data_IF_226164752359
#
_entry.id   IF_226164752359
#
_cell.length_a   1.000
_cell.length_b   1.000
_cell.length_c   1.000
_cell.angle_alpha   90.00
_cell.angle_beta   90.00
_cell.angle_gamma   90.00
#
_symmetry.space_group_name_H-M   'P 1'
#
loop_
_entity.id
_entity.type
_entity.pdbx_description
1 polymer ?
#
# COMPACT_ATOMS: atom_id res chain seq x y z
N UNK A 1 -25.13 -3.44 -40.10
CA UNK A 1 -24.52 -3.96 -39.04
C UNK A 1 -22.96 -4.25 -38.55
N UNK A 2 -22.31 -4.39 -39.48
CA UNK A 2 -20.92 -5.46 -39.61
C UNK A 2 -20.29 -4.18 -38.66
N UNK A 3 -20.49 -3.16 -38.57
CA UNK A 3 -19.71 -1.98 -37.90
C UNK A 3 -20.03 -1.99 -36.47
N UNK A 4 -21.10 -2.32 -35.90
CA UNK A 4 -21.54 -2.42 -35.06
C UNK A 4 -21.46 -3.82 -33.83
N UNK A 5 -21.09 -4.71 -34.74
CA UNK A 5 -19.98 -5.94 -34.07
C UNK A 5 -18.68 -5.78 -33.89
N UNK A 6 -18.43 -4.42 -34.63
CA UNK A 6 -16.69 -4.37 -34.88
C UNK A 6 -16.42 -3.71 -33.05
N UNK A 7 -17.69 -2.90 -32.98
CA UNK A 7 -17.36 -1.52 -31.87
C UNK A 7 -17.45 -2.90 -30.31
N UNK A 8 -18.55 -3.61 -30.87
CA UNK A 8 -19.13 -4.56 -29.61
C UNK A 8 -18.04 -5.38 -28.80
N UNK A 9 -17.07 -5.69 -30.61
CA UNK A 9 -15.83 -6.49 -29.97
C UNK A 9 -14.60 -6.03 -29.50
N UNK A 10 -14.62 -4.90 -29.73
CA UNK A 10 -13.56 -3.66 -29.32
C UNK A 10 -14.21 -3.40 -27.72
N UNK A 11 -15.08 -3.25 -27.60
CA UNK A 11 -15.61 -3.06 -25.95
C UNK A 11 -15.70 -4.33 -25.46
N UNK A 12 -15.98 -5.59 -25.80
CA UNK A 12 -15.35 -6.99 -24.88
C UNK A 12 -14.00 -6.75 -24.87
N UNK A 13 -13.40 -7.04 -25.93
CA UNK A 13 -11.99 -6.97 -25.71
C UNK A 13 -11.21 -6.29 -24.96
N UNK A 14 -11.98 -4.22 -24.74
CA UNK A 14 -10.92 -3.98 -23.83
C UNK A 14 -11.61 -3.86 -22.60
N UNK A 15 -12.97 -4.90 -22.04
CA UNK A 15 -13.53 -5.79 -21.09
C UNK A 15 -12.51 -7.18 -20.53
N UNK A 16 -12.05 -7.95 -21.51
CA UNK A 16 -11.14 -8.78 -21.45
C UNK A 16 -9.95 -8.42 -21.20
N UNK A 17 -9.25 -7.04 -21.41
CA UNK A 17 -7.99 -6.97 -21.32
C UNK A 17 -7.54 -6.17 -19.76
N UNK A 18 -8.90 -5.58 -19.22
CA UNK A 18 -8.76 -5.48 -18.04
C UNK A 18 -8.91 -6.73 -17.56
N UNK A 19 -7.86 -7.87 -18.00
CA UNK A 19 -7.58 -8.98 -16.83
C UNK A 19 -7.07 -8.76 -15.52
N UNK A 20 -7.72 -8.42 -14.30
CA UNK A 20 -7.64 -8.42 -13.04
C UNK A 20 -6.75 -9.25 -12.90
N UNK A 21 -5.34 -8.29 -12.69
CA UNK A 21 -4.39 -8.76 -11.63
C UNK A 21 -5.49 -8.36 -10.18
N UNK A 22 -6.17 -9.05 -9.50
CA UNK A 22 -6.83 -9.02 -7.65
C UNK A 22 -5.51 -8.45 -7.55
N UNK A 23 -5.67 -7.34 -7.26
CA UNK A 23 -4.65 -6.52 -5.80
C UNK A 23 -4.92 -7.20 -5.02
N UNK A 24 -3.77 -7.41 -4.43
CA UNK A 24 -3.74 -8.09 -2.79
C UNK A 24 -4.47 -7.10 -2.07
N UNK A 25 -5.71 -7.41 -1.22
CA UNK A 25 -6.54 -6.95 -0.14
C UNK A 25 -6.06 -7.84 1.39
N UNK A 26 -5.51 -6.58 1.91
CA UNK A 26 -5.03 -7.11 3.44
C UNK A 26 -6.19 -6.94 4.17
N UNK A 27 -6.16 -7.49 5.39
CA UNK A 27 -6.98 -7.25 6.40
C UNK A 27 -6.02 -6.64 7.62
N UNK A 28 -6.42 -5.72 7.78
CA UNK A 28 -5.48 -5.07 9.12
C UNK A 28 -6.66 -4.88 10.10
N UNK A 29 -5.81 -5.44 11.42
CA UNK A 29 -6.28 -4.98 12.82
C UNK A 29 -5.04 -3.98 13.22
N UNK A 30 -6.09 -2.90 13.69
CA UNK A 30 -5.38 -1.84 14.43
C UNK A 30 -5.94 -1.49 15.72
N UNK A 31 -4.82 -1.84 16.46
CA UNK A 31 -5.39 -1.95 17.89
C UNK A 31 -7.11 -2.68 18.04
N UNK A 32 -7.40 -3.27 17.53
CA UNK A 32 -9.33 -3.76 17.95
C UNK A 32 -9.86 -3.17 16.78
N UNK A 33 -9.29 -2.17 15.72
CA UNK A 33 -9.91 -1.66 14.50
C UNK A 33 -9.83 -2.39 13.44
N UNK A 34 -10.97 -3.32 12.56
CA UNK A 34 -10.79 -4.14 11.72
C UNK A 34 -10.99 -3.04 10.48
N UNK A 35 -10.22 -3.12 9.29
CA UNK A 35 -10.30 -2.45 7.88
C UNK A 35 -9.35 -3.42 6.67
N UNK A 36 -9.87 -3.00 5.51
CA UNK A 36 -9.35 -3.76 4.17
C UNK A 36 -8.50 -2.60 3.89
N UNK A 37 -7.19 -2.87 3.41
CA UNK A 37 -5.99 -2.06 2.84
C UNK A 37 -5.70 -2.44 1.66
N UNK A 38 -5.56 -1.98 0.29
CA UNK A 38 -5.09 -2.67 -0.84
C UNK A 38 -3.52 -2.46 -1.50
N UNK A 39 -3.16 -2.82 -1.95
CA UNK A 39 -1.87 -2.93 -2.12
C UNK A 39 -1.53 -2.19 -3.68
N UNK A 40 -0.44 -1.20 -3.45
CA UNK A 40 0.30 -0.88 -3.99
C UNK A 40 1.33 -1.52 -5.61
N UNK A 41 0.57 -1.57 -6.68
CA UNK A 41 1.21 -2.55 -7.46
C UNK A 41 1.92 -2.00 -8.36
N UNK A 42 3.78 -2.92 -8.77
CA UNK A 42 4.14 -2.21 -9.86
C UNK A 42 5.04 -3.31 -9.83
N UNK A 43 6.26 -3.15 -11.02
CA UNK A 43 7.18 -3.99 -11.10
C UNK A 43 8.65 -3.66 -10.55
N UNK A 44 8.96 -3.17 -9.67
CA UNK A 44 9.79 -2.55 -8.86
C UNK A 44 10.01 -3.88 -7.57
N UNK A 45 11.12 -3.84 -7.16
CA UNK A 45 11.10 -4.47 -5.40
C UNK A 45 10.38 -3.47 -4.30
N UNK A 46 10.03 -4.44 -3.32
CA UNK A 46 9.53 -3.48 -2.16
C UNK A 46 10.08 -2.34 -1.63
N UNK A 47 11.37 -2.71 -1.59
CA UNK A 47 12.56 -1.93 -1.17
C UNK A 47 12.60 -0.80 -2.85
N UNK A 48 12.65 -0.81 -4.10
CA UNK A 48 12.85 0.18 -4.99
C UNK A 48 11.43 1.10 -4.99
N UNK A 49 10.08 0.46 -4.69
CA UNK A 49 9.17 1.31 -4.71
C UNK A 49 9.06 2.10 -3.34
N UNK A 50 9.96 1.88 -2.27
CA UNK A 50 10.30 2.39 -0.85
C UNK A 50 11.93 3.04 -1.32
N UNK A 51 11.64 4.02 -1.94
CA UNK A 51 13.01 4.74 -2.79
C UNK A 51 13.28 5.83 -1.56
N UNK A 52 14.07 5.44 -0.30
CA UNK A 52 14.70 6.34 0.18
C UNK A 52 16.47 7.02 -0.29
N UNK A 53 16.18 8.36 -0.71
CA UNK A 53 17.00 8.82 -1.95
C UNK A 53 18.58 8.95 -0.83
N UNK A 54 19.29 8.68 -0.34
CA UNK A 54 20.62 7.94 0.04
C UNK A 54 20.30 8.45 1.85
N UNK A 55 21.06 7.33 2.79
CA UNK A 55 20.48 7.55 4.57
C UNK A 55 20.98 8.64 5.03
N UNK A 56 21.43 9.57 4.60
CA UNK A 56 22.40 11.08 5.01
C UNK A 56 21.66 12.64 4.14
N UNK A 57 20.21 12.34 3.33
CA UNK A 57 19.77 13.22 2.80
C UNK A 57 18.14 12.98 3.04
N UNK A 58 17.39 14.09 2.59
CA UNK A 58 15.99 14.41 2.63
C UNK A 58 15.25 13.10 1.91
N UNK A 59 14.49 11.93 2.14
CA UNK A 59 13.52 10.88 1.93
C UNK A 59 13.31 11.53 0.07
N UNK A 60 13.14 10.45 -0.54
CA UNK A 60 12.39 10.91 -1.98
C UNK A 60 11.04 10.54 -1.20
N UNK A 61 9.58 10.25 -1.28
CA UNK A 61 8.84 10.25 -1.46
C UNK A 61 8.46 8.82 -2.26
N UNK A 62 7.61 7.45 -1.60
CA UNK A 62 7.08 6.90 -2.98
C UNK A 62 6.49 7.56 -3.51
N UNK A 63 6.41 6.67 -5.45
CA UNK A 63 5.32 7.55 -6.44
C UNK A 63 4.37 6.79 -6.41
N UNK A 64 3.20 7.44 -6.95
CA UNK A 64 2.12 6.27 -6.95
C UNK A 64 2.32 5.53 -8.39
N UNK A 65 2.19 4.39 -8.78
CA UNK A 65 2.45 3.00 -9.09
C UNK A 65 2.17 3.81 -10.45
N UNK A 66 2.98 3.53 -11.60
CA UNK A 66 2.98 4.14 -13.08
C UNK A 66 2.90 5.62 -13.56
N UNK A 67 3.04 6.54 -12.19
CA UNK A 67 3.23 8.10 -12.39
C UNK A 67 4.59 8.76 -11.96
N UNK A 68 4.21 9.87 -11.97
CA UNK A 68 5.64 10.67 -11.40
C UNK A 68 5.36 11.74 -10.17
N UNK A 69 4.49 11.15 -9.76
CA UNK A 69 3.26 12.03 -8.67
C UNK A 69 3.59 11.29 -7.27
N UNK A 70 4.30 12.15 -6.30
CA UNK A 70 4.70 11.11 -5.10
C UNK A 70 3.66 11.24 -4.38
N UNK A 71 3.46 10.22 -3.17
CA UNK A 71 2.85 10.46 -2.24
C UNK A 71 2.87 11.37 -1.35
N UNK A 72 1.61 11.76 -0.88
CA UNK A 72 2.17 13.12 0.04
C UNK A 72 1.77 12.35 1.46
N UNK A 73 3.16 12.18 2.25
CA UNK A 73 3.54 11.97 3.55
C UNK A 73 3.52 13.28 4.37
N UNK A 74 3.00 12.65 5.59
CA UNK A 74 2.90 13.52 6.79
C UNK A 74 3.93 13.83 8.18
N UNK A 75 3.88 15.07 8.38
CA UNK A 75 4.62 14.56 9.19
C UNK A 75 3.71 14.32 10.45
N UNK A 76 4.58 13.59 11.69
CA UNK A 76 4.33 12.96 13.14
C UNK A 76 3.59 11.96 12.46
N UNK A 77 3.95 11.03 11.63
CA UNK A 77 2.96 9.88 11.43
C UNK A 77 3.89 8.46 10.99
N UNK A 78 3.05 7.49 11.66
CA UNK A 78 3.57 6.75 11.06
C UNK A 78 2.57 6.08 10.50
N UNK A 79 3.46 5.69 8.82
CA UNK A 79 2.97 5.50 8.23
C UNK A 79 2.97 4.11 7.22
N UNK A 80 2.23 3.74 6.68
CA UNK A 80 2.08 2.08 6.52
C UNK A 80 2.10 2.07 5.13
N UNK A 81 2.46 1.38 4.52
CA UNK A 81 2.53 0.93 2.64
C UNK A 81 2.26 -0.68 2.88
N UNK A 82 1.41 -1.17 1.62
CA UNK A 82 1.97 -2.28 1.03
C UNK A 82 2.12 -2.63 -0.12
N UNK A 83 3.38 -3.33 -0.95
CA UNK A 83 3.20 -3.40 -2.52
C UNK A 83 3.40 -4.67 -3.11
N UNK A 84 2.94 -4.76 -4.17
CA UNK A 84 3.22 -6.09 -4.53
C UNK A 84 3.90 -5.77 -6.02
N UNK A 85 5.15 -7.06 -6.17
CA UNK A 85 5.61 -6.98 -7.02
C UNK A 85 5.18 -8.07 -8.27
N UNK A 86 4.38 -7.36 -9.40
CA UNK A 86 3.92 -7.57 -10.39
C UNK A 86 4.38 -9.01 -11.22
N UNK A 87 5.76 -9.04 -11.21
CA UNK A 87 6.56 -10.24 -12.21
C UNK A 87 7.08 -10.82 -11.41
N UNK A 88 6.96 -10.79 -9.72
CA UNK A 88 7.33 -12.05 -8.51
C UNK A 88 6.32 -12.48 -8.14
N UNK A 89 5.57 -12.06 -8.02
CA UNK A 89 3.96 -11.71 -7.05
C UNK A 89 4.06 -12.15 -5.18
N UNK A 90 5.42 -10.73 -5.27
CA UNK A 90 5.78 -11.01 -4.06
C UNK A 90 5.29 -9.99 -3.12
N UNK A 91 4.56 -10.01 -2.07
CA UNK A 91 4.15 -8.92 -1.37
C UNK A 91 5.41 -8.47 -0.35
N UNK A 92 5.21 -7.09 -0.32
CA UNK A 92 6.67 -6.17 0.47
C UNK A 92 5.62 -5.08 1.37
N UNK A 93 6.03 -5.56 2.93
CA UNK A 93 5.24 -4.67 4.03
C UNK A 93 6.38 -3.14 4.21
N UNK A 94 5.62 -2.28 4.20
CA UNK A 94 6.71 -0.85 4.71
C UNK A 94 6.19 -0.35 5.44
N UNK A 95 7.35 0.57 6.29
CA UNK A 95 6.81 1.41 7.41
C UNK A 95 7.82 2.80 6.88
N UNK A 96 6.97 3.98 7.26
CA UNK A 96 7.63 4.67 6.57
C UNK A 96 7.49 5.75 8.76
N UNK A 97 7.95 6.46 8.65
CA UNK A 97 8.18 7.07 10.22
C UNK A 97 8.68 8.61 9.49
N UNK A 98 8.02 10.09 9.75
CA UNK A 98 7.69 11.16 9.83
C UNK A 98 8.15 11.68 8.04
N UNK A 99 8.42 12.30 8.06
CA UNK A 99 8.41 12.92 6.61
C UNK A 99 9.63 14.05 6.48
N UNK A 100 10.65 14.39 5.45
CA UNK A 100 11.96 15.35 5.70
C UNK A 100 11.38 16.72 5.98
N UNK A 101 11.94 17.05 7.14
CA UNK A 101 11.66 18.20 7.55
C UNK A 101 10.49 18.25 8.13
N UNK A 102 10.23 17.38 9.45
CA UNK A 102 8.69 17.26 10.07
C UNK A 102 8.98 18.26 11.21
N UNK A 103 8.15 18.04 12.09
CA UNK A 103 8.28 18.82 13.23
C UNK A 103 9.15 18.59 14.47
N UNK A 104 9.69 17.24 14.27
CA UNK A 104 11.22 16.55 15.60
C UNK A 104 11.51 15.88 15.11
N UNK A 105 12.41 15.31 16.37
CA UNK A 105 13.19 13.77 16.47
C UNK A 105 12.65 12.55 17.67
N UNK A 106 12.00 11.91 16.57
CA UNK A 106 11.07 10.90 17.70
C UNK A 106 11.72 9.53 17.68
N UNK A 107 11.00 8.59 18.29
CA UNK A 107 11.36 6.80 17.98
C UNK A 107 10.36 6.06 17.82
N UNK A 108 10.66 4.78 17.35
CA UNK A 108 9.33 3.63 17.15
C UNK A 108 10.14 2.51 17.65
N UNK A 109 9.14 1.87 18.18
CA UNK A 109 9.66 0.34 18.95
C UNK A 109 8.71 -0.58 18.33
N UNK A 110 9.11 -1.99 17.80
CA UNK A 110 8.33 -2.92 18.02
C UNK A 110 8.81 -4.16 18.30
N UNK A 111 8.21 -5.14 18.15
CA UNK A 111 8.37 -6.50 18.28
C UNK A 111 7.41 -6.82 16.63
N UNK A 112 8.07 -7.60 16.22
CA UNK A 112 7.55 -7.94 14.87
C UNK A 112 7.33 -9.78 14.25
N UNK A 113 6.21 -10.55 14.51
CA UNK A 113 6.67 -11.53 13.79
C UNK A 113 5.71 -11.59 12.87
N UNK A 114 6.64 -12.82 11.86
CA UNK A 114 6.13 -12.70 10.34
C UNK A 114 5.86 -13.99 9.68
N UNK A 115 5.20 -14.20 8.99
CA UNK A 115 5.35 -15.36 8.00
C UNK A 115 6.63 -16.02 7.19
N UNK A 116 7.15 -16.73 6.78
CA UNK A 116 8.20 -17.09 5.76
C UNK A 116 7.87 -17.47 4.19
N UNK A 117 8.23 -17.14 3.65
CA UNK A 117 9.85 -16.74 3.77
C UNK A 117 10.26 -15.58 3.62
N UNK A 118 9.59 -14.69 3.95
CA UNK A 118 9.99 -12.97 4.17
C UNK A 118 10.79 -12.62 4.96
N UNK A 119 11.82 -11.39 4.10
CA UNK A 119 12.85 -10.99 5.15
C UNK A 119 12.55 -9.53 5.25
N UNK A 120 13.40 -8.89 6.16
CA UNK A 120 13.62 -7.66 6.69
C UNK A 120 15.19 -7.43 5.44
N UNK A 121 14.79 -6.37 4.45
CA UNK A 121 15.09 -6.25 3.29
C UNK A 121 16.01 -4.75 3.41
N UNK A 122 15.24 -3.74 4.55
CA UNK A 122 15.62 -2.60 4.36
C UNK A 122 15.29 -2.07 5.83
N UNK A 123 16.19 -1.32 6.34
CA UNK A 123 16.59 -0.87 7.78
C UNK A 123 16.95 0.48 7.78
N UNK A 124 16.61 1.80 7.75
CA UNK A 124 17.41 3.09 7.23
C UNK A 124 18.39 3.31 7.84
N UNK A 125 18.75 2.97 9.16
CA UNK A 125 19.80 2.95 10.10
C UNK A 125 20.29 2.05 10.65
N UNK A 126 21.50 1.23 9.95
CA UNK A 126 21.97 -0.08 9.63
C UNK A 126 22.69 0.16 11.56
N UNK A 127 22.45 0.78 11.96
CA UNK A 127 23.80 0.68 13.30
C UNK A 127 22.49 1.23 14.35
N UNK A 128 21.33 1.47 14.26
CA UNK A 128 20.37 1.53 15.35
C UNK A 128 19.56 0.18 16.15
N UNK A 129 19.08 -0.59 17.19
CA UNK A 129 19.30 -1.33 18.40
C UNK A 129 18.29 -2.12 17.92
N UNK A 130 18.65 -2.74 17.42
CA UNK A 130 17.63 -4.40 17.87
C UNK A 130 18.67 -5.53 16.90
N UNK A 131 18.14 -7.05 17.12
CA UNK A 131 18.49 -7.96 16.63
C UNK A 131 18.27 -8.02 15.39
N UNK A 132 17.96 -6.72 14.61
CA UNK A 132 17.95 -6.95 13.37
C UNK A 132 18.74 -7.45 12.32
N UNK A 133 18.89 -8.75 12.36
CA UNK A 133 19.37 -9.53 10.82
C UNK A 133 18.70 -9.16 10.25
N UNK A 134 18.98 -8.24 8.86
CA UNK A 134 19.32 -8.70 7.66
C UNK A 134 18.83 -9.84 6.81
N UNK A 135 17.51 -10.30 6.23
CA UNK A 135 17.63 -11.99 6.02
C UNK A 135 16.18 -12.62 6.56
N UNK A 136 15.80 -13.80 6.49
CA UNK A 136 15.16 -15.06 6.89
C UNK A 136 15.04 -15.68 7.94
N UNK A 137 14.40 -14.27 8.92
CA UNK A 137 14.04 -14.50 10.30
C UNK A 137 12.98 -14.38 10.41
N UNK A 138 11.60 -14.94 11.68
CA UNK A 138 10.24 -15.24 11.34
C UNK A 138 10.27 -14.08 12.65
N UNK A 139 11.01 -13.49 13.28
CA UNK A 139 10.52 -12.70 14.39
C UNK A 139 12.12 -11.73 14.45
N UNK A 140 11.61 -10.19 14.47
CA UNK A 140 12.53 -9.21 14.76
C UNK A 140 12.04 -8.39 15.90
N UNK A 141 13.32 -7.71 16.25
CA UNK A 141 12.90 -6.49 16.82
C UNK A 141 13.26 -5.27 15.75
N UNK A 142 12.29 -4.24 15.98
CA UNK A 142 12.74 -3.14 15.55
C UNK A 142 13.06 -1.70 16.34
N UNK A 143 13.83 -1.10 16.31
CA UNK A 143 13.84 0.25 17.25
C UNK A 143 15.04 0.64 16.46
N UNK A 144 14.23 2.23 16.18
CA UNK A 144 14.17 3.26 15.18
C UNK A 144 14.21 4.49 15.90
N UNK A 145 14.98 5.56 16.23
CA UNK A 145 15.03 6.79 16.37
C UNK A 145 15.71 7.69 15.26
N UNK A 146 14.80 9.10 14.98
CA UNK A 146 15.08 9.86 13.64
C UNK A 146 15.31 11.35 14.49
N UNK A 147 15.85 12.32 13.98
CA UNK A 147 16.04 13.64 13.99
C UNK A 147 15.41 14.33 12.97
N UNK A 148 14.61 15.72 13.12
CA UNK A 148 14.25 16.70 12.66
C UNK A 148 14.77 16.71 10.81
N UNK A 149 15.76 16.09 10.59
CA UNK A 149 15.79 16.46 9.28
C UNK A 149 15.70 15.52 8.21
N UNK A 150 15.07 14.57 8.90
CA UNK A 150 14.94 12.94 8.64
C UNK A 150 13.98 11.87 8.81
N UNK A 151 13.84 11.48 7.68
CA UNK A 151 12.99 10.13 8.08
C UNK A 151 13.66 9.10 8.42
N UNK A 152 12.73 7.64 8.71
CA UNK A 152 13.24 6.57 8.80
C UNK A 152 11.75 5.44 8.60
N UNK A 153 12.48 4.55 8.61
CA UNK A 153 11.55 3.02 8.30
C UNK A 153 12.15 2.12 8.07
N UNK A 154 11.47 1.04 7.67
CA UNK A 154 11.70 -0.44 7.11
C UNK A 154 11.07 -1.04 6.31
N UNK A 155 11.54 -2.19 5.49
CA UNK A 155 10.74 -2.56 4.38
C UNK A 155 11.54 -3.96 5.04
N UNK A 156 9.75 -5.33 4.78
CA UNK A 156 10.06 -6.33 4.79
C UNK A 156 9.54 -7.13 3.77
N UNK A 157 10.10 -7.83 2.71
CA UNK A 157 9.98 -8.43 1.29
C UNK A 157 9.77 -9.44 1.07
N UNK A 158 8.76 -10.05 0.24
CA UNK A 158 9.35 -11.82 0.23
C UNK A 158 8.06 -12.51 0.99
N UNK A 159 6.77 -11.96 1.20
CA UNK A 159 5.45 -12.57 1.59
C UNK A 159 4.44 -12.70 -0.09
N UNK A 160 4.57 -13.90 0.69
CA UNK A 160 3.32 -15.07 -0.26
C UNK A 160 2.24 -14.19 -0.10
N UNK A 161 1.44 -13.36 -1.15
CA UNK A 161 0.10 -12.66 -0.66
C UNK A 161 -1.14 -13.82 -0.14
N UNK A 162 -0.90 -15.02 -0.69
CA UNK A 162 -1.86 -15.91 -0.37
C UNK A 162 -1.79 -16.25 1.40
N UNK A 163 -0.51 -16.53 2.12
CA UNK A 163 -0.06 -16.90 3.07
C UNK A 163 0.93 -15.93 4.08
N UNK A 164 0.18 -14.84 4.12
CA UNK A 164 0.80 -13.75 4.92
C UNK A 164 0.13 -13.51 6.37
N UNK A 165 1.10 -13.76 7.34
CA UNK A 165 0.38 -12.85 8.61
C UNK A 165 2.01 -11.83 8.69
N UNK A 166 1.55 -11.07 9.22
CA UNK A 166 2.58 -9.72 10.02
C UNK A 166 1.88 -9.63 11.39
N UNK A 167 2.50 -9.57 12.57
CA UNK A 167 1.99 -8.96 13.55
C UNK A 167 3.10 -7.99 14.43
N UNK A 168 2.84 -7.44 14.44
CA UNK A 168 3.79 -5.49 15.17
C UNK A 168 2.61 -5.94 16.60
N UNK A 169 3.58 -6.19 17.70
CA UNK A 169 3.26 -5.39 18.71
C UNK A 169 4.17 -5.18 19.78
N UNK A 170 3.85 -4.99 21.00
CA UNK A 170 4.57 -4.01 22.03
C UNK A 170 5.06 -2.34 21.18
N UNK A 171 4.38 -2.43 20.67
CA UNK A 171 4.68 -1.02 19.54
C UNK A 171 4.65 0.14 20.45
N UNK A 172 5.56 0.92 20.44
CA UNK A 172 5.64 2.29 21.25
C UNK A 172 5.87 3.44 20.16
N UNK A 173 6.13 4.39 20.40
CA UNK A 173 7.16 5.34 19.39
C UNK A 173 6.68 7.02 20.43
N UNK A 174 7.38 7.91 20.00
CA UNK A 174 7.66 9.39 20.49
C UNK A 174 7.33 10.33 18.86
N UNK A 175 6.59 11.42 19.45
CA UNK A 175 6.98 12.44 18.30
C UNK A 175 5.87 12.15 16.70
N UNK A 176 5.10 10.89 17.45
CA UNK A 176 3.97 10.36 16.00
C UNK A 176 2.86 10.80 17.07
N UNK A 177 1.98 11.54 16.07
CA UNK A 177 0.39 11.90 16.17
C UNK A 177 -0.24 11.18 15.80
N UNK A 178 -0.24 10.36 14.42
CA UNK A 178 -0.99 9.65 13.43
C UNK A 178 -0.98 8.03 13.08
N UNK A 179 -1.21 7.27 12.68
CA UNK A 179 -1.31 6.12 12.17
C UNK A 179 -1.76 6.16 10.71
N UNK A 180 -1.26 6.05 9.60
CA UNK A 180 -1.70 6.41 8.31
C UNK A 180 -1.15 4.75 7.28
N UNK A 181 -2.42 4.62 6.61
CA UNK A 181 -2.48 3.25 6.10
C UNK A 181 -2.36 3.56 4.99
N UNK A 182 -1.40 4.00 3.99
CA UNK A 182 -1.60 4.32 2.66
C UNK A 182 -2.44 3.93 1.62
N UNK A 183 -3.23 3.87 0.43
CA UNK A 183 -3.63 3.54 -0.03
C UNK A 183 -3.74 3.75 -1.73
N UNK A 184 -3.58 2.69 -2.29
CA UNK A 184 -3.56 3.02 -3.91
C UNK A 184 -4.66 4.12 -4.62
N UNK A 185 -5.66 3.91 -4.04
CA UNK A 185 -6.59 4.82 -4.39
C UNK A 185 -6.73 6.26 -3.97
N UNK A 186 -5.77 6.66 -3.04
CA UNK A 186 -5.49 8.01 -2.42
C UNK A 186 -6.18 8.40 -1.14
N UNK A 187 -7.14 6.85 -0.43
CA UNK A 187 -8.00 7.14 -0.22
C UNK A 187 -7.29 6.56 1.49
N UNK A 188 -6.77 7.38 2.03
CA UNK A 188 -5.73 6.74 3.45
C UNK A 188 -6.70 6.59 4.29
N UNK A 189 -6.39 5.41 4.81
CA UNK A 189 -6.73 4.86 6.68
C UNK A 189 -6.29 5.75 7.67
N UNK A 190 -6.87 6.18 8.40
CA UNK A 190 -6.18 7.26 9.56
C UNK A 190 -6.75 6.81 10.87
N UNK A 191 -5.92 7.07 12.04
CA UNK A 191 -6.14 6.73 13.45
C UNK A 191 -5.51 7.44 14.09
N UNK A 192 -5.97 8.29 15.38
CA UNK A 192 -4.54 8.48 16.25
C UNK A 192 -3.57 7.50 16.09
N UNK A 193 -2.42 8.02 16.79
CA UNK A 193 -1.15 7.15 17.60
C UNK A 193 -1.53 7.08 18.97
N UNK A 194 -1.62 6.00 19.31
CA UNK A 194 -2.01 5.35 20.83
C UNK A 194 -0.58 5.74 21.62
N UNK A 195 -1.42 6.66 22.74
CA UNK A 195 -0.39 7.17 23.90
C UNK A 195 0.06 5.63 24.42
N UNK A 196 -0.38 4.80 24.81
CA UNK A 196 -0.07 3.17 25.49
C UNK A 196 0.31 2.43 24.32
N UNK A 197 1.33 1.46 25.11
CA UNK A 197 1.44 0.28 24.31
C UNK A 197 0.03 -0.21 23.17
N UNK A 198 0.42 -0.91 22.30
CA UNK A 198 -0.85 -1.13 21.21
C UNK A 198 -0.10 -2.36 19.95
N UNK A 199 -1.06 -2.81 19.56
CA UNK A 199 -1.09 -3.55 18.62
C UNK A 199 -1.23 -3.16 16.94
N UNK A 200 0.05 -3.91 15.66
CA UNK A 200 -1.22 -3.97 14.27
C UNK A 200 -1.00 -5.43 13.70
N UNK A 201 -2.42 -5.67 13.32
CA UNK A 201 -2.01 -7.32 13.19
C UNK A 201 -2.50 -7.15 11.25
N UNK A 202 -2.06 -7.86 10.46
CA UNK A 202 -1.93 -7.45 9.13
C UNK A 202 -1.92 -8.87 8.72
N UNK A 203 -2.99 -9.57 7.82
CA UNK A 203 -3.66 -11.07 7.18
C UNK A 203 -3.78 -10.84 5.51
N UNK A 204 -3.81 -11.62 4.77
CA UNK A 204 -4.65 -12.03 3.60
C UNK A 204 -5.58 -12.00 4.23
N UNK A 205 -6.31 -11.03 3.14
CA UNK A 205 -8.27 -10.82 2.85
C UNK A 205 -8.39 -12.28 2.48
N UNK A 206 -9.43 -12.85 3.35
CA UNK A 206 -10.33 -14.36 2.69
C UNK A 206 -11.84 -14.29 1.99
N UNK A 207 -11.57 -14.14 0.67
CA UNK A 207 -12.99 -13.67 0.48
C UNK A 207 -14.18 -14.79 0.22
N UNK A 208 -13.83 -15.31 1.12
CA UNK A 208 -14.80 -16.89 1.65
C UNK A 208 -15.25 -16.44 2.76
N UNK A 209 -14.87 -15.58 3.40
CA UNK A 209 -14.84 -14.81 5.03
C UNK A 209 -15.42 -13.77 5.17
N UNK A 210 -14.57 -12.69 4.19
CA UNK A 210 -15.16 -11.82 3.89
C UNK A 210 -16.13 -11.15 3.77
N UNK A 211 -16.90 -9.84 4.34
CA UNK A 211 -18.75 -9.83 3.89
C UNK A 211 -18.60 -9.20 1.96
N UNK A 212 -17.39 -8.15 2.10
CA UNK A 212 -16.80 -7.41 1.10
C UNK A 212 -16.34 -8.45 0.14
N UNK A 213 -15.98 -9.34 0.15
CA UNK A 213 -15.19 -10.66 -0.52
C UNK A 213 -13.77 -9.73 -0.99
N UNK A 214 -13.30 -9.24 -0.11
CA UNK A 214 -11.86 -8.65 -0.45
C UNK A 214 -12.11 -7.68 -1.65
N UNK A 215 -13.04 -7.08 -1.50
CA UNK A 215 -13.50 -5.99 -2.58
C UNK A 215 -13.07 -4.43 -2.09
N UNK A 216 -12.20 -3.43 -2.32
CA UNK A 216 -12.00 -1.87 -2.02
C UNK A 216 -12.69 -1.67 -3.27
N UNK A 217 -13.63 -1.31 -2.97
CA UNK A 217 -14.42 0.15 -3.89
C UNK A 217 -13.52 1.14 -4.04
N UNK A 218 -12.70 0.77 -5.46
CA UNK A 218 -12.68 2.42 -6.38
C UNK A 218 -13.14 2.97 -7.04
N UNK A 219 -13.34 3.71 -7.13
CA UNK A 219 -13.90 5.05 -8.03
C UNK A 219 -13.59 4.81 -9.32
N UNK A 220 -14.88 4.27 -10.40
CA UNK A 220 -14.70 3.84 -11.66
C UNK A 220 -13.55 5.08 -12.22
N UNK A 221 -12.60 4.78 -12.99
CA UNK A 221 -11.98 5.94 -13.81
C UNK A 221 -13.11 6.02 -14.69
N UNK A 222 -12.98 7.43 -14.75
CA UNK A 222 -13.88 8.51 -15.45
C UNK A 222 -14.01 8.03 -17.44
N UNK A 223 -13.26 7.25 -17.74
CA UNK A 223 -13.05 6.94 -18.85
C UNK A 223 -14.50 5.57 -19.33
N UNK A 224 -14.97 4.77 -18.32
CA UNK A 224 -15.94 4.10 -18.29
C UNK A 224 -16.72 5.05 -18.53
N UNK A 225 -17.06 5.49 -17.67
CA UNK A 225 -18.28 7.19 -17.45
C UNK A 225 -18.07 7.48 -19.21
N UNK A 226 -17.32 7.51 -19.66
CA UNK A 226 -17.02 8.76 -21.15
C UNK A 226 -17.80 7.55 -21.88
N UNK A 227 -17.37 6.49 -21.51
CA UNK A 227 -17.87 5.47 -22.51
C UNK A 227 -18.95 5.03 -22.99
N UNK A 228 -19.71 5.23 -21.48
CA UNK A 228 -21.28 4.66 -21.17
C UNK A 228 -22.09 5.99 -21.76
N UNK A 229 -21.44 7.24 -21.36
CA UNK A 229 -21.86 8.66 -22.36
C UNK A 229 -21.82 8.87 -24.11
N UNK A 230 -20.54 8.05 -24.07
CA UNK A 230 -20.61 8.24 -25.60
C UNK A 230 -21.65 7.40 -26.20
N UNK A 231 -21.72 6.22 -25.61
CA UNK A 231 -22.62 5.04 -26.48
C UNK A 231 -24.07 5.43 -26.28
N UNK A 232 -24.40 6.39 -24.68
CA UNK A 232 -25.60 6.58 -24.95
C UNK A 232 -26.04 7.93 -26.02
N UNK A 233 -24.98 8.72 -26.28
CA UNK A 233 -25.10 9.63 -26.80
C UNK A 233 -25.15 9.29 -28.93
N UNK A 234 -23.92 8.42 -28.83
CA UNK A 234 -25.11 6.87 -30.64
C UNK A 234 -25.93 7.13 -29.87
N UNK A 235 -26.68 6.51 -29.35
CA UNK A 235 -28.18 5.87 -29.64
C UNK A 235 -29.06 7.01 -29.88
N UNK A 236 -28.93 8.14 -29.34
CA UNK A 236 -29.81 9.59 -29.21
C UNK A 236 -29.76 9.65 -30.77
N UNK A 237 -28.66 9.55 -31.17
CA UNK A 237 -28.12 10.62 -32.37
C UNK A 237 -29.06 9.39 -33.65
N UNK A 238 -28.51 8.48 -33.33
CA UNK A 238 -29.74 6.94 -34.31
C UNK A 238 -31.36 7.05 -34.06
N UNK A 239 -31.41 8.02 -33.21
CA UNK A 239 -33.42 8.13 -33.07
C UNK A 239 -33.51 9.24 -34.11
N UNK A 240 -32.78 10.61 -33.91
CA UNK A 240 -33.28 11.40 -35.00
C UNK A 240 -33.04 11.51 -35.82
N UNK A 241 -32.10 10.23 -36.75
CA UNK A 241 -31.97 9.50 -38.47
C UNK A 241 -33.31 9.64 -39.13
N UNK A 242 -34.55 8.60 -38.32
CA UNK A 242 -35.28 7.61 -38.51
C UNK A 242 -36.64 8.92 -38.32
N UNK A 243 -36.64 9.98 -38.57
CA UNK A 243 -37.67 10.92 -38.69
C UNK A 243 -37.79 11.33 -39.87
#
# INVERSE_FOLDING_TARGET
>A
MKNIIWHLCTAVVLSLSSSIASAAVLDIDFNGSQFLLGTFDSAETGTDFYNYGSPWAASANPVYPGTTTPIPLEADALQIFSHVNTLTNELSFGVILERPNGSGGGSFNASIDFSTPAALAFLDDPNEGGNSALGTTSSINIDLDWVNCCTDGFVIIGFDPEDLFIDLYNVTGSDLDRAIFLSPDGQNTQFAFPDDVFSISIGSCDPQTDPNQCVISVSEPSTFALLAFGLFGIGLMRRRSIA
#
